data_IF_030697029883
#
_entry.id   IF_030697029883
#
_cell.length_a   1.000
_cell.length_b   1.000
_cell.length_c   1.000
_cell.angle_alpha   90.00
_cell.angle_beta   90.00
_cell.angle_gamma   90.00
#
_symmetry.space_group_name_H-M   'P 1'
#
loop_
_entity.id
_entity.type
_entity.pdbx_description
1 polymer ?
#
# COMPACT_ATOMS: atom_id res chain seq x y z
N UNK A 1 10.84 26.07 -16.08
CA UNK A 1 9.65 26.04 -16.02
C UNK A 1 9.00 25.27 -15.11
N UNK A 2 9.01 25.37 -13.87
CA UNK A 2 8.75 24.42 -13.21
C UNK A 2 6.87 24.23 -13.26
N UNK A 3 6.22 22.74 -13.23
CA UNK A 3 5.06 22.77 -13.38
C UNK A 3 5.14 22.80 -11.59
N UNK A 4 3.85 24.26 -11.73
CA UNK A 4 3.24 24.46 -10.49
C UNK A 4 2.17 23.49 -9.79
N UNK A 5 1.84 22.94 -8.91
CA UNK A 5 0.89 22.19 -8.22
C UNK A 5 -0.34 22.60 -8.02
N UNK A 6 -1.41 21.90 -8.73
CA UNK A 6 -2.29 22.79 -8.61
C UNK A 6 -2.78 22.73 -7.03
N UNK A 7 -3.21 23.86 -6.89
CA UNK A 7 -3.99 23.80 -5.33
C UNK A 7 -5.45 23.14 -5.46
N UNK A 8 -5.50 22.86 -4.22
CA UNK A 8 -6.32 21.84 -3.42
C UNK A 8 -8.10 22.29 -3.93
N UNK A 9 -8.55 23.37 -4.15
CA UNK A 9 -9.69 23.70 -4.94
C UNK A 9 -9.94 22.64 -6.51
N UNK A 10 -9.16 22.98 -7.20
CA UNK A 10 -9.26 22.30 -8.86
C UNK A 10 -9.35 20.72 -9.00
N UNK A 11 -8.63 19.76 -7.97
CA UNK A 11 -8.78 18.31 -7.78
C UNK A 11 -10.09 18.02 -7.66
N UNK A 12 -10.84 18.57 -6.66
CA UNK A 12 -12.23 18.10 -5.79
C UNK A 12 -12.91 18.11 -6.87
N UNK A 13 -13.11 19.14 -8.02
CA UNK A 13 -13.91 19.13 -9.07
C UNK A 13 -13.51 18.16 -10.24
N UNK A 14 -12.59 17.49 -10.18
CA UNK A 14 -12.16 16.33 -11.15
C UNK A 14 -11.93 14.98 -10.28
N UNK A 15 -11.79 15.32 -9.21
CA UNK A 15 -11.65 14.02 -8.62
C UNK A 15 -12.73 12.91 -8.23
N UNK A 16 -13.63 13.12 -7.99
CA UNK A 16 -15.38 12.61 -8.35
C UNK A 16 -15.57 12.45 -9.16
N UNK A 17 -14.38 12.56 -10.45
CA UNK A 17 -15.04 11.62 -12.32
C UNK A 17 -13.69 10.96 -12.79
N UNK A 18 -12.40 10.91 -11.69
CA UNK A 18 -11.13 9.92 -12.30
C UNK A 18 -11.50 8.59 -11.13
N UNK A 19 -11.48 7.72 -12.41
CA UNK A 19 -11.64 6.62 -11.95
C UNK A 19 -10.31 5.41 -12.52
N UNK A 20 -10.06 5.83 -13.49
CA UNK A 20 -8.78 5.28 -14.01
C UNK A 20 -7.31 6.30 -14.33
N UNK A 21 -6.60 6.25 -13.34
CA UNK A 21 -5.07 7.07 -13.31
C UNK A 21 -3.76 6.32 -13.37
N UNK A 22 -3.36 6.70 -14.87
CA UNK A 22 -2.04 6.33 -15.73
C UNK A 22 -0.89 7.33 -15.55
N UNK A 23 0.25 6.96 -14.81
CA UNK A 23 1.14 7.46 -14.41
C UNK A 23 2.46 6.98 -14.38
N UNK A 24 2.32 5.97 -15.50
CA UNK A 24 3.47 4.63 -15.59
C UNK A 24 4.38 5.74 -16.62
N UNK A 25 5.66 4.91 -16.27
CA UNK A 25 6.92 5.18 -16.79
C UNK A 25 7.27 6.46 -16.52
N UNK A 26 7.03 7.15 -15.52
CA UNK A 26 7.47 8.55 -15.01
C UNK A 26 8.57 8.23 -14.30
N UNK A 27 9.62 9.41 -13.04
CA UNK A 27 10.67 9.22 -12.33
C UNK A 27 10.01 9.53 -11.05
N UNK A 28 8.74 8.95 -10.48
CA UNK A 28 8.19 8.99 -9.13
C UNK A 28 9.23 8.31 -8.23
N UNK A 29 9.64 8.59 -7.10
CA UNK A 29 10.37 8.09 -6.43
C UNK A 29 9.17 7.76 -4.87
N UNK A 30 9.58 7.12 -4.30
CA UNK A 30 8.78 6.92 -2.53
C UNK A 30 8.52 8.52 -1.84
N UNK A 31 9.20 9.21 -2.28
CA UNK A 31 8.40 10.64 -1.85
C UNK A 31 7.34 11.15 -2.70
N UNK A 32 7.12 10.68 -3.86
CA UNK A 32 5.73 10.95 -4.29
C UNK A 32 4.70 10.59 -3.39
N UNK A 33 4.04 9.73 -2.37
CA UNK A 33 3.26 9.39 -1.98
C UNK A 33 3.08 10.07 -1.19
N UNK A 34 4.45 11.11 -0.29
CA UNK A 34 4.20 12.19 0.69
C UNK A 34 3.33 13.28 0.46
N UNK A 35 3.35 13.46 -1.11
CA UNK A 35 2.64 14.78 -1.66
C UNK A 35 1.72 14.51 -2.94
N UNK A 36 1.01 13.10 -3.19
CA UNK A 36 0.36 12.88 -3.68
C UNK A 36 -1.10 13.27 -3.09
N UNK A 37 -1.74 13.49 -4.24
CA UNK A 37 -3.37 13.59 -4.16
C UNK A 37 -3.87 12.23 -4.34
N UNK A 38 -3.65 10.90 -4.76
CA UNK A 38 -4.13 9.89 -4.84
C UNK A 38 -5.49 9.75 -3.90
N UNK A 39 -4.76 9.19 -2.52
CA UNK A 39 -5.64 9.32 -1.03
C UNK A 39 -6.84 10.51 -1.39
N UNK A 40 -7.25 11.25 -2.12
CA UNK A 40 -8.18 12.48 -2.40
C UNK A 40 -9.16 12.32 -3.48
N UNK A 41 -8.70 11.02 -4.48
CA UNK A 41 -9.41 10.08 -5.63
C UNK A 41 -10.75 8.94 -5.01
N UNK A 42 -11.77 10.04 -4.39
CA UNK A 42 -12.58 8.90 -3.84
C UNK A 42 -13.25 7.36 -5.03
N UNK A 43 -13.55 8.00 -6.27
CA UNK A 43 -13.83 7.17 -7.25
C UNK A 43 -12.55 6.41 -7.63
N UNK A 44 -11.36 6.40 -7.84
CA UNK A 44 -10.39 5.73 -8.36
C UNK A 44 -10.69 4.03 -7.93
N UNK A 45 -10.23 3.56 -9.01
CA UNK A 45 -10.54 2.10 -9.07
C UNK A 45 -9.59 1.26 -9.77
N UNK A 46 -8.57 2.30 -11.13
CA UNK A 46 -7.23 1.57 -11.32
C UNK A 46 -6.26 2.93 -11.03
N UNK A 47 -4.98 2.30 -10.43
CA UNK A 47 -3.98 3.20 -10.60
C UNK A 47 -2.69 2.67 -10.78
N UNK A 48 -2.34 3.27 -12.06
CA UNK A 48 -0.91 2.58 -12.83
C UNK A 48 0.19 3.26 -12.65
N UNK A 49 1.13 2.70 -11.93
CA UNK A 49 2.84 3.16 -11.24
C UNK A 49 4.03 2.59 -11.98
N UNK A 50 3.67 1.44 -12.87
CA UNK A 50 4.44 0.78 -13.77
C UNK A 50 5.77 1.83 -13.93
N UNK A 51 6.54 0.71 -14.38
CA UNK A 51 8.35 1.28 -14.76
C UNK A 51 8.69 2.55 -14.20
N UNK A 52 7.93 2.94 -12.73
CA UNK A 52 9.14 3.75 -12.06
C UNK A 52 9.46 3.63 -11.17
N UNK A 53 10.55 2.90 -11.63
CA UNK A 53 11.93 2.50 -10.82
C UNK A 53 12.77 3.39 -9.62
N UNK A 54 12.14 4.03 -9.45
CA UNK A 54 12.72 5.15 -7.87
C UNK A 54 11.48 4.62 -6.80
N UNK A 55 10.51 4.02 -7.29
CA UNK A 55 9.71 3.69 -6.56
C UNK A 55 9.74 2.15 -5.77
N UNK A 56 10.30 2.05 -4.49
CA UNK A 56 11.15 0.72 -3.99
C UNK A 56 10.67 0.40 -3.00
N UNK A 57 9.46 1.23 -1.92
CA UNK A 57 8.83 0.95 -0.95
C UNK A 57 7.32 0.70 -1.30
N UNK A 58 6.66 -0.88 -0.81
CA UNK A 58 5.71 -0.67 -1.16
C UNK A 58 4.72 -0.30 0.35
N UNK A 59 5.28 -0.36 1.35
CA UNK A 59 4.56 0.59 1.96
C UNK A 59 3.36 1.63 2.27
N UNK A 60 4.71 2.47 1.62
CA UNK A 60 3.93 3.97 1.79
C UNK A 60 2.90 4.03 0.18
N UNK A 61 3.08 3.06 -0.80
CA UNK A 61 1.84 2.63 -1.37
C UNK A 61 0.50 2.43 -0.58
N UNK A 62 0.52 1.22 0.10
CA UNK A 62 -0.53 0.25 0.83
C UNK A 62 -0.93 1.52 1.40
N UNK A 63 -0.45 2.43 2.04
CA UNK A 63 -1.07 3.74 3.12
C UNK A 63 -1.76 4.46 2.34
N UNK A 64 -1.11 5.26 1.03
CA UNK A 64 -1.99 5.97 0.12
C UNK A 64 -3.08 5.58 -0.28
N UNK A 65 -3.43 4.35 -0.54
CA UNK A 65 -4.71 3.86 -1.36
C UNK A 65 -5.72 3.48 0.38
N UNK A 66 -5.57 3.08 1.49
CA UNK A 66 -5.50 2.32 2.61
C UNK A 66 -6.82 2.44 2.06
N UNK A 67 -7.35 4.09 2.32
CA UNK A 67 -8.09 4.71 2.40
C UNK A 67 -9.54 4.73 1.53
N UNK A 68 -9.06 4.44 0.28
CA UNK A 68 -9.81 4.77 -0.66
C UNK A 68 -10.88 3.56 -1.15
N UNK A 69 -12.28 3.93 -1.52
CA UNK A 69 -13.38 3.60 -1.47
C UNK A 69 -13.35 2.64 -2.50
N UNK A 70 -12.83 3.15 -3.72
CA UNK A 70 -13.36 2.01 -4.92
C UNK A 70 -12.41 1.69 -5.81
N UNK A 71 -10.92 1.48 -5.09
CA UNK A 71 -9.76 0.75 -5.64
C UNK A 71 -10.13 -0.44 -5.55
N UNK A 72 -9.70 -1.00 -7.07
CA UNK A 72 -9.48 -2.48 -7.50
C UNK A 72 -8.88 -2.78 -8.03
N UNK A 73 -7.59 -1.93 -8.31
CA UNK A 73 -6.49 -2.41 -9.47
C UNK A 73 -5.38 -0.99 -9.01
N UNK A 74 -3.91 -1.68 -8.56
CA UNK A 74 -2.68 -1.10 -8.39
C UNK A 74 -1.88 -1.41 -9.23
N UNK A 75 -1.15 -1.00 -10.01
CA UNK A 75 -0.17 -1.49 -10.84
C UNK A 75 1.23 -0.92 -10.87
N UNK A 76 2.19 -1.61 -9.87
CA UNK A 76 3.27 -1.41 -9.46
C UNK A 76 4.64 -2.12 -10.44
N UNK A 77 3.88 -3.03 -11.36
CA UNK A 77 4.85 -3.40 -12.12
C UNK A 77 6.22 -2.99 -12.83
N UNK A 78 7.31 -3.84 -12.93
CA UNK A 78 8.80 -3.23 -13.41
C UNK A 78 9.25 -1.87 -12.28
N UNK A 79 8.60 -1.67 -11.59
CA UNK A 79 9.23 -0.57 -9.97
C UNK A 79 10.43 -1.54 -9.49
N UNK A 80 10.92 -0.65 -8.66
CA UNK A 80 12.20 -1.51 -7.63
C UNK A 80 11.77 -1.71 -6.82
N UNK A 81 10.53 -2.42 -6.00
CA UNK A 81 9.90 -2.90 -4.82
C UNK A 81 10.99 -3.65 -4.05
N UNK A 82 11.00 -3.50 -2.99
CA UNK A 82 12.20 -4.37 -2.18
C UNK A 82 11.12 -5.54 -1.10
N UNK A 83 12.02 -6.04 -1.23
CA UNK A 83 11.65 -6.89 0.45
C UNK A 83 11.24 -6.74 1.65
N UNK A 84 10.46 -6.94 2.21
CA UNK A 84 9.83 -6.19 3.84
C UNK A 84 10.98 -6.17 4.74
N UNK A 85 11.90 -7.29 4.69
CA UNK A 85 12.84 -6.87 5.37
C UNK A 85 13.80 -5.80 4.84
N UNK A 86 13.61 -5.80 3.90
CA UNK A 86 14.79 -4.70 3.39
C UNK A 86 14.27 -3.15 3.30
N UNK A 87 12.68 -3.25 3.34
CA UNK A 87 12.15 -1.89 3.57
C UNK A 87 12.18 -1.39 4.85
N UNK A 88 12.28 -2.34 5.75
CA UNK A 88 12.04 -2.47 7.44
C UNK A 88 13.43 -1.90 7.40
N UNK A 89 14.42 -2.24 7.17
CA UNK A 89 16.04 -1.66 7.48
C UNK A 89 16.55 -0.09 6.63
N UNK A 90 15.51 0.28 6.03
CA UNK A 90 15.66 1.41 5.41
C UNK A 90 15.64 2.78 6.37
N UNK A 91 16.16 3.61 6.09
CA UNK A 91 16.18 4.70 6.91
C UNK A 91 14.78 5.58 6.82
N UNK A 92 14.28 5.48 5.58
CA UNK A 92 13.27 6.12 4.94
C UNK A 92 12.37 5.39 5.31
N UNK A 93 11.90 4.34 6.05
CA UNK A 93 10.70 3.56 6.81
C UNK A 93 10.62 3.46 8.25
N UNK A 94 11.76 3.87 8.72
CA UNK A 94 12.37 3.85 10.19
C UNK A 94 11.61 5.60 10.47
N UNK A 95 12.05 6.67 9.51
CA UNK A 95 11.42 7.77 9.58
C UNK A 95 9.58 8.03 9.46
N UNK A 96 9.49 7.73 8.60
CA UNK A 96 7.76 6.92 8.36
C UNK A 96 7.27 6.59 9.32
N UNK A 97 7.54 5.82 10.09
CA UNK A 97 7.21 4.77 11.41
C UNK A 97 7.25 6.18 12.33
N UNK A 98 8.45 6.48 12.82
CA UNK A 98 8.38 7.80 13.68
C UNK A 98 7.14 8.86 13.47
N UNK A 99 6.72 9.35 12.31
CA UNK A 99 5.42 10.54 11.49
C UNK A 99 4.51 9.91 11.82
N UNK A 100 3.91 8.08 11.88
CA UNK A 100 3.07 8.15 11.96
C UNK A 100 2.71 7.91 13.11
N UNK A 101 3.31 7.45 14.08
CA UNK A 101 3.26 7.36 15.80
C UNK A 101 3.02 8.46 16.04
N UNK A 102 3.70 9.56 15.61
CA UNK A 102 3.35 10.96 16.27
C UNK A 102 2.05 11.00 15.94
N UNK A 103 1.30 11.17 14.31
CA UNK A 103 0.17 11.52 14.07
C UNK A 103 -1.22 10.68 14.98
N UNK A 104 -0.23 9.46 15.52
CA UNK A 104 -1.62 8.85 16.37
C UNK A 104 -1.68 9.30 17.82
N UNK A 105 -0.58 9.77 18.34
CA UNK A 105 -0.80 10.33 19.32
C UNK A 105 -0.93 11.99 19.17
N UNK A 106 -1.37 12.18 18.39
CA UNK A 106 -1.76 13.58 18.31
C UNK A 106 -3.42 13.61 17.70
N UNK A 107 -3.73 12.32 17.76
CA UNK A 107 -5.33 12.33 17.65
C UNK A 107 -5.94 11.86 19.26
N UNK A 108 -7.51 12.97 19.31
CA UNK A 108 -8.01 13.11 20.13
C UNK A 108 -8.78 11.92 20.58
N UNK A 109 -8.48 11.44 21.92
CA UNK A 109 -9.12 10.09 22.23
C UNK A 109 -10.72 10.29 21.89
N UNK A 110 -11.16 9.32 20.69
CA UNK A 110 -12.78 9.53 20.85
C UNK A 110 -13.63 8.92 21.84
N UNK A 111 -14.31 8.49 23.06
CA UNK A 111 -15.08 7.47 23.39
C UNK A 111 -15.22 6.04 23.07
N UNK A 112 -15.82 6.26 21.78
CA UNK A 112 -15.64 4.84 20.57
C UNK A 112 -15.01 4.08 20.43
N UNK A 113 -13.25 4.03 21.08
CA UNK A 113 -12.27 3.63 20.58
C UNK A 113 -12.43 2.59 22.60
N UNK A 114 -12.72 3.68 23.67
CA UNK A 114 -12.74 2.63 24.32
C UNK A 114 -13.81 1.26 24.46
N UNK A 115 -14.53 0.81 23.76
CA UNK A 115 -15.72 -0.29 23.75
C UNK A 115 -15.11 -1.37 22.96
N UNK A 116 -14.04 -1.14 22.54
CA UNK A 116 -13.34 -1.99 21.10
C UNK A 116 -12.34 -2.49 22.33
N UNK A 117 -11.82 -1.93 23.15
CA UNK A 117 -10.76 -2.79 24.16
C UNK A 117 -11.52 -3.52 25.34
N UNK A 118 -12.42 -3.41 25.82
CA UNK A 118 -12.72 -3.65 26.97
C UNK A 118 -13.44 -5.76 26.25
N UNK A 119 -13.86 -5.65 25.30
CA UNK A 119 -13.79 -7.06 24.82
C UNK A 119 -12.62 -8.15 24.45
N UNK A 120 -11.53 -7.37 24.32
CA UNK A 120 -10.18 -7.80 24.49
C UNK A 120 -9.69 -8.91 25.66
N UNK A 121 -10.18 -8.14 26.39
CA UNK A 121 -9.24 -8.10 28.05
C UNK A 121 -9.59 -9.61 29.39
N UNK A 122 -11.19 -10.85 27.93
CA UNK A 122 -11.12 -12.03 28.99
C UNK A 122 -10.75 -12.61 28.12
N UNK A 123 -9.20 -13.03 26.95
CA UNK A 123 -8.75 -14.43 26.62
C UNK A 123 -7.12 -14.28 26.98
N UNK A 124 -6.72 -14.13 27.64
CA UNK A 124 -5.44 -13.96 28.24
C UNK A 124 -4.90 -14.79 29.59
N UNK A 125 -5.16 -16.03 29.70
CA UNK A 125 -4.17 -17.24 30.23
C UNK A 125 -3.80 -18.12 29.22
N UNK A 126 -2.20 -18.13 29.24
CA UNK A 126 -1.64 -19.08 28.47
C UNK A 126 -1.91 -19.16 26.74
N UNK A 127 -0.57 -18.42 26.43
CA UNK A 127 0.46 -19.04 26.27
C UNK A 127 1.27 -17.79 26.05
N UNK A 128 3.03 -18.50 26.09
CA UNK A 128 4.60 -17.86 26.03
C UNK A 128 4.74 -18.63 24.41
N UNK A 129 4.63 -17.61 23.52
CA UNK A 129 5.34 -17.62 22.34
C UNK A 129 5.90 -16.50 21.68
N UNK A 130 7.10 -16.44 21.88
CA UNK A 130 7.88 -14.83 21.34
C UNK A 130 7.70 -15.26 19.72
N UNK A 131 6.19 -14.14 19.48
CA UNK A 131 6.02 -14.10 18.30
C UNK A 131 6.58 -12.11 18.02
N UNK A 132 7.76 -12.15 17.35
CA UNK A 132 8.22 -10.51 16.88
C UNK A 132 7.02 -9.75 16.23
N UNK A 133 7.01 -9.01 17.31
CA UNK A 133 5.74 -7.73 16.98
C UNK A 133 6.07 -7.18 15.25
N UNK A 134 5.96 -7.88 14.83
CA UNK A 134 5.80 -7.17 13.01
C UNK A 134 4.97 -6.26 13.65
N UNK A 135 5.57 -4.84 12.75
CA UNK A 135 4.78 -3.66 13.02
C UNK A 135 3.46 -3.87 11.85
N UNK A 136 2.24 -4.13 12.43
CA UNK A 136 1.14 -4.39 11.46
C UNK A 136 0.37 -2.97 11.06
N UNK A 137 0.97 -2.62 9.39
CA UNK A 137 0.53 -1.24 8.95
C UNK A 137 -1.17 -1.25 9.27
N UNK A 138 -1.83 -0.33 9.80
CA UNK A 138 -2.97 -0.17 10.71
C UNK A 138 -4.05 0.13 8.74
N UNK A 139 -4.00 -0.63 8.73
CA UNK A 139 -4.58 -0.56 6.88
C UNK A 139 -6.52 -0.92 6.65
N UNK A 140 -6.76 -0.44 6.65
CA UNK A 140 -8.78 -0.19 6.79
C UNK A 140 -8.58 -0.39 5.20
N UNK A 141 -7.85 -1.38 4.86
CA UNK A 141 -8.52 -2.08 3.15
C UNK A 141 -9.83 -2.71 3.32
N UNK A 142 -11.07 -1.91 2.72
CA UNK A 142 -12.49 -2.02 2.85
C UNK A 142 -12.22 -3.60 1.50
N UNK A 143 -11.77 -3.55 0.55
CA UNK A 143 -12.09 -4.08 -0.36
C UNK A 143 -11.08 -4.47 -0.78
N UNK A 144 -11.22 -5.75 -2.22
CA UNK A 144 -10.82 -6.52 -2.84
C UNK A 144 -9.96 -6.14 -3.38
N UNK A 145 -9.02 -4.88 -3.57
CA UNK A 145 -8.21 -4.27 -4.09
C UNK A 145 -7.13 -5.32 -4.44
N UNK A 146 -6.86 -5.43 -5.24
CA UNK A 146 -5.26 -6.29 -6.10
C UNK A 146 -4.34 -5.32 -6.53
N UNK A 147 -3.19 -5.40 -5.73
CA UNK A 147 -2.04 -5.21 -6.23
C UNK A 147 -0.50 -5.97 -7.02
N UNK A 148 -0.91 -5.82 -8.22
CA UNK A 148 -0.06 -5.99 -9.27
C UNK A 148 1.49 -5.50 -9.43
N UNK A 149 2.11 -6.58 -8.52
CA UNK A 149 3.86 -6.11 -8.21
C UNK A 149 4.75 -7.59 -9.28
N UNK A 150 3.83 -7.50 -10.61
CA UNK A 150 4.99 -8.39 -11.13
C UNK A 150 6.09 -7.62 -11.75
N UNK A 151 7.10 -8.62 -12.38
CA UNK A 151 8.44 -8.15 -12.74
C UNK A 151 9.36 -7.15 -11.38
N UNK A 152 8.89 -6.92 -10.79
CA UNK A 152 10.07 -6.46 -9.42
C UNK A 152 10.49 -7.40 -8.75
N UNK A 153 11.78 -6.81 -8.31
CA UNK A 153 12.57 -7.83 -7.07
C UNK A 153 11.46 -8.36 -6.06
N UNK A 154 10.90 -7.74 -5.51
CA UNK A 154 9.27 -7.77 -4.57
C UNK A 154 9.35 -9.75 -5.17
N UNK A 155 8.46 -9.36 -6.44
CA UNK A 155 7.57 -10.86 -6.69
C UNK A 155 8.30 -11.73 -6.97
N UNK A 156 9.98 -11.53 -7.49
CA UNK A 156 10.83 -12.73 -7.07
C UNK A 156 11.14 -13.46 -6.19
N UNK A 157 10.99 -12.95 -4.88
CA UNK A 157 11.34 -13.34 -3.82
C UNK A 157 10.29 -14.15 -2.98
N UNK A 158 9.10 -13.52 -3.80
CA UNK A 158 7.38 -14.55 -2.83
C UNK A 158 7.10 -15.38 -3.63
N UNK A 159 6.56 -16.32 -2.65
CA UNK A 159 5.96 -17.71 -2.43
C UNK A 159 5.09 -17.63 -3.15
N UNK A 160 3.94 -18.13 -3.79
CA UNK A 160 2.47 -18.57 -3.34
C UNK A 160 1.82 -18.58 -2.63
N UNK A 161 0.62 -17.88 -2.00
CA UNK A 161 -0.19 -18.34 -0.78
C UNK A 161 0.56 -17.37 0.44
N UNK A 162 1.92 -16.71 -0.26
CA UNK A 162 2.83 -16.27 1.16
C UNK A 162 1.40 -15.63 1.42
N UNK A 163 1.65 -14.52 3.32
CA UNK A 163 0.95 -13.24 3.63
C UNK A 163 1.86 -12.38 4.12
N UNK A 164 1.67 -11.43 3.28
CA UNK A 164 2.58 -9.99 3.45
C UNK A 164 1.62 -8.94 4.61
N UNK A 165 2.68 -8.50 4.93
CA UNK A 165 1.86 -7.55 6.34
C UNK A 165 0.66 -8.32 6.85
N UNK A 166 0.05 -9.22 7.01
CA UNK A 166 -0.52 -9.80 7.85
C UNK A 166 -2.09 -9.72 7.24
N UNK A 167 -2.15 -8.81 5.87
CA UNK A 167 -3.01 -8.47 5.11
C UNK A 167 -3.43 -8.68 3.25
N UNK A 168 -2.12 -8.98 3.19
CA UNK A 168 -2.39 -9.64 1.70
C UNK A 168 -1.75 -11.04 1.35
N UNK A 169 -2.56 -11.63 0.45
CA UNK A 169 -2.09 -13.00 0.01
C UNK A 169 -1.77 -12.75 -1.07
N UNK A 170 -0.36 -13.52 -1.68
CA UNK A 170 0.47 -13.56 -2.48
C UNK A 170 -0.12 -14.61 -3.85
N UNK A 171 -0.51 -14.33 -4.92
CA UNK A 171 -1.39 -14.85 -5.71
C UNK A 171 0.01 -14.76 -7.05
N UNK A 172 0.10 -15.82 -7.81
CA UNK A 172 1.14 -16.34 -8.49
C UNK A 172 0.19 -16.78 -9.29
N UNK A 173 0.33 -16.32 -11.10
CA UNK A 173 -0.17 -16.93 -12.36
C UNK A 173 0.72 -16.47 -13.15
N UNK A 174 0.25 -17.70 -14.47
CA UNK A 174 1.17 -17.48 -15.84
C UNK A 174 0.35 -16.88 -16.64
N UNK A 175 0.88 -15.55 -17.25
CA UNK A 175 -0.41 -15.36 -18.58
C UNK A 175 0.34 -15.57 -19.75
N UNK A 176 -0.61 -16.74 -20.18
CA UNK A 176 -0.05 -17.40 -21.50
C UNK A 176 -0.67 -16.54 -22.40
N UNK A 177 -0.70 -15.31 -22.51
CA UNK A 177 -1.45 -14.16 -23.66
C UNK A 177 0.37 -13.67 -24.46
N UNK A 178 0.45 -14.11 -25.44
CA UNK A 178 1.61 -13.76 -26.46
C UNK A 178 2.63 -14.20 -26.19
N UNK A 179 2.72 -15.60 -25.92
CA UNK A 179 4.04 -16.48 -26.53
C UNK A 179 5.06 -15.96 -25.41
N UNK A 180 5.10 -15.49 -24.66
CA UNK A 180 5.93 -15.36 -23.67
C UNK A 180 5.39 -15.30 -22.01
N UNK A 181 5.64 -16.89 -21.50
CA UNK A 181 5.45 -16.81 -20.45
C UNK A 181 5.84 -15.67 -18.80
N UNK A 182 4.83 -14.56 -19.13
CA UNK A 182 4.96 -13.92 -17.98
C UNK A 182 4.69 -14.21 -16.66
N UNK A 183 5.02 -14.52 -15.87
CA UNK A 183 4.74 -14.83 -14.40
C UNK A 183 4.27 -13.82 -14.01
N UNK A 184 2.56 -13.68 -13.47
CA UNK A 184 1.87 -12.40 -12.54
C UNK A 184 2.07 -12.85 -11.39
N UNK A 185 2.39 -11.71 -10.49
CA UNK A 185 2.41 -11.77 -9.13
C UNK A 185 1.58 -10.88 -8.94
N UNK A 186 0.22 -11.14 -7.97
CA UNK A 186 -0.72 -10.55 -7.26
C UNK A 186 -0.46 -9.97 -5.88
N UNK A 187 -0.96 -9.14 -5.40
CA UNK A 187 -1.66 -9.17 -3.74
C UNK A 187 -3.30 -8.69 -3.85
N UNK A 188 -3.42 -9.91 -2.92
CA UNK A 188 -4.80 -9.55 -2.81
C UNK A 188 -5.41 -9.43 -1.24
N UNK A 189 -5.69 -8.16 -1.17
CA UNK A 189 -6.47 -8.26 0.53
C UNK A 189 -7.18 -9.50 1.01
N UNK A 190 -6.75 -9.86 2.13
CA UNK A 190 -7.31 -11.01 2.80
C UNK A 190 -9.04 -10.14 3.67
#
# INVERSE_FOLDING_TARGET
>A
MGLERLSYPLLVDVGDKVEELDLSANLFSDRFWASSHIPFLPKLRVLRLRENKKVSLLSPALLAIADLPCVEMVDLSYTSLRSRREEENSATFQLYLQLLSREQEERPFTPEDAQLSESHEKIKADEKSKTEESASLPLRLKNAACVNISATPLAASLCAGEVLWGLFRVEKGRDSAGGKDAERTLLRAL
#
